data_IF_596443563630
#
_entry.id   IF_596443563630
#
_cell.length_a   1.000
_cell.length_b   1.000
_cell.length_c   1.000
_cell.angle_alpha   90.00
_cell.angle_beta   90.00
_cell.angle_gamma   90.00
#
_symmetry.space_group_name_H-M   'P 1'
#
loop_
_entity.id
_entity.type
_entity.pdbx_description
1 polymer ?
#
# COMPACT_ATOMS: atom_id res chain seq x y z
N UNK A 1 4.87 -1.03 -21.83
CA UNK A 1 3.83 -2.84 -20.95
C UNK A 1 3.08 -3.16 -21.90
N UNK A 2 2.87 -4.47 -22.23
CA UNK A 2 1.58 -4.69 -22.81
C UNK A 2 0.12 -4.36 -22.05
N UNK A 3 -0.79 -3.75 -23.42
CA UNK A 3 -2.17 -3.95 -21.99
C UNK A 3 -2.10 -2.43 -21.32
N UNK A 4 -1.25 -1.67 -21.43
CA UNK A 4 -1.53 -0.38 -20.43
C UNK A 4 -2.75 0.46 -21.42
N UNK A 5 -2.14 0.52 -22.83
CA UNK A 5 -3.61 1.64 -23.11
C UNK A 5 -4.83 1.12 -22.87
N UNK A 6 -5.13 -0.18 -23.16
CA UNK A 6 -6.16 -1.05 -23.30
C UNK A 6 -6.89 -0.88 -21.80
N UNK A 7 -6.49 -1.37 -21.01
CA UNK A 7 -7.03 -0.60 -19.44
C UNK A 7 -6.85 0.34 -19.07
N UNK A 8 -6.52 1.38 -19.65
CA UNK A 8 -6.69 2.92 -18.87
C UNK A 8 -7.46 3.82 -20.24
N UNK A 9 -8.14 3.36 -21.32
CA UNK A 9 -8.62 3.50 -22.16
C UNK A 9 -10.21 3.99 -21.06
N UNK A 10 -10.28 5.24 -21.18
CA UNK A 10 -11.16 6.35 -20.35
C UNK A 10 -12.86 5.74 -21.00
N UNK A 11 -13.19 5.72 -21.76
CA UNK A 11 -14.03 5.13 -22.83
C UNK A 11 -14.66 4.00 -22.27
N UNK A 12 -13.95 2.77 -21.87
CA UNK A 12 -13.83 1.40 -21.59
C UNK A 12 -14.46 1.77 -19.82
N UNK A 13 -13.82 2.80 -19.21
CA UNK A 13 -13.83 2.73 -17.78
C UNK A 13 -14.97 3.37 -17.68
N UNK A 14 -15.46 4.42 -18.21
CA UNK A 14 -16.87 4.97 -18.20
C UNK A 14 -18.04 4.21 -18.56
N UNK A 15 -18.01 3.20 -19.83
CA UNK A 15 -18.67 2.38 -20.11
C UNK A 15 -18.88 1.41 -18.89
N UNK A 16 -17.84 1.18 -17.90
CA UNK A 16 -17.33 0.39 -16.66
C UNK A 16 -18.49 0.84 -15.57
N UNK A 17 -18.30 2.03 -15.50
CA UNK A 17 -18.74 3.19 -14.23
C UNK A 17 -20.40 2.87 -14.45
N UNK A 18 -20.98 3.28 -15.78
CA UNK A 18 -22.05 3.16 -15.84
C UNK A 18 -22.65 2.03 -15.69
N UNK A 19 -22.51 0.59 -16.20
CA UNK A 19 -22.73 -0.71 -15.27
C UNK A 19 -22.92 -0.94 -14.53
N UNK A 20 -21.42 -0.19 -13.26
CA UNK A 20 -21.83 -0.53 -11.53
C UNK A 20 -22.61 0.36 -10.92
N UNK A 21 -23.18 1.56 -11.65
CA UNK A 21 -24.06 1.87 -11.32
C UNK A 21 -25.36 1.66 -11.80
N UNK A 22 -25.69 1.27 -12.89
CA UNK A 22 -27.05 0.28 -12.64
C UNK A 22 -26.95 -0.91 -11.79
N UNK A 23 -26.19 -1.71 -12.24
CA UNK A 23 -25.61 -3.25 -10.90
C UNK A 23 -26.08 -2.42 -9.31
N UNK A 24 -25.69 -1.52 -8.68
CA UNK A 24 -25.30 -1.31 -7.49
C UNK A 24 -26.71 -0.47 -7.07
N UNK A 25 -27.90 0.39 -8.38
CA UNK A 25 -29.17 0.54 -7.50
C UNK A 25 -29.95 -0.72 -7.65
N UNK A 26 -29.44 -1.88 -8.15
CA UNK A 26 -30.51 -3.13 -7.70
C UNK A 26 -30.04 -4.11 -6.42
N UNK A 27 -28.76 -3.25 -5.85
CA UNK A 27 -28.19 -3.58 -4.45
C UNK A 27 -29.10 -3.20 -3.13
N UNK A 28 -29.24 -3.57 -1.96
CA UNK A 28 -30.18 -3.14 -0.84
C UNK A 28 -28.71 -2.69 0.25
N UNK A 29 -28.14 -1.27 -0.68
CA UNK A 29 -26.82 -1.03 0.28
C UNK A 29 -27.69 0.57 -0.19
N UNK A 30 -27.60 1.44 0.90
CA UNK A 30 -27.93 2.98 0.33
C UNK A 30 -27.06 3.75 1.19
N UNK A 31 -26.60 4.94 1.23
CA UNK A 31 -25.21 5.79 1.51
C UNK A 31 -25.53 5.89 3.18
N UNK A 32 -26.13 5.42 3.76
CA UNK A 32 -26.05 5.54 5.24
C UNK A 32 -25.79 4.08 5.70
N UNK A 33 -25.67 3.23 4.70
CA UNK A 33 -24.71 1.74 4.94
C UNK A 33 -24.72 0.90 4.23
N UNK A 34 -23.43 2.02 3.03
CA UNK A 34 -23.19 1.36 1.63
C UNK A 34 -22.15 -0.13 1.81
N UNK A 35 -21.82 -0.54 0.72
CA UNK A 35 -21.33 -1.53 0.07
C UNK A 35 -20.00 -1.68 0.49
N UNK A 36 -19.48 -2.30 1.31
CA UNK A 36 -17.62 -1.63 1.94
C UNK A 36 -16.95 -2.89 0.93
N UNK A 37 -16.10 -2.44 0.40
CA UNK A 37 -15.23 -3.61 -0.81
C UNK A 37 -13.88 -2.99 0.08
N UNK A 38 -13.42 -3.87 0.78
CA UNK A 38 -11.53 -3.63 1.25
C UNK A 38 -10.72 -4.42 0.73
N UNK A 39 -9.50 -3.50 -0.09
CA UNK A 39 -8.42 -3.43 -0.38
C UNK A 39 -7.41 -3.77 0.51
N UNK A 40 -6.51 -4.41 0.48
CA UNK A 40 -5.74 -5.09 1.30
C UNK A 40 -3.49 -5.09 0.32
N UNK A 41 -3.99 -3.69 -0.48
CA UNK A 41 -2.81 -3.76 -1.62
C UNK A 41 -2.51 -1.90 -1.68
N UNK A 42 -1.24 -1.71 -1.06
CA UNK A 42 -0.86 -0.23 -1.37
C UNK A 42 -1.21 -0.04 -2.58
N UNK A 43 -1.01 -0.99 -3.89
CA UNK A 43 -1.16 -0.38 -4.83
C UNK A 43 -2.27 -0.05 -5.57
N UNK A 44 -3.06 -0.74 -4.94
CA UNK A 44 -4.94 -0.64 -5.24
C UNK A 44 -4.72 0.78 -4.27
N UNK A 45 -4.93 1.51 -2.68
CA UNK A 45 -4.84 2.03 -2.75
C UNK A 45 -4.45 3.68 -3.49
N UNK A 46 -3.12 3.19 -3.60
CA UNK A 46 -2.65 4.50 -4.33
C UNK A 46 -3.60 4.88 -6.05
N UNK A 47 -3.76 3.90 -6.74
CA UNK A 47 -4.61 3.67 -7.96
C UNK A 47 -5.95 4.17 -7.22
N UNK A 48 -6.27 3.48 -6.42
CA UNK A 48 -7.49 4.50 -6.64
C UNK A 48 -7.46 5.97 -6.12
N UNK A 49 -7.06 6.16 -5.32
CA UNK A 49 -6.94 7.95 -5.00
C UNK A 49 -6.35 8.46 -6.15
N UNK A 50 -5.13 8.05 -7.21
CA UNK A 50 -4.58 8.84 -8.18
C UNK A 50 -5.84 8.72 -9.46
N UNK A 51 -6.18 7.86 -9.49
CA UNK A 51 -7.52 8.14 -10.43
C UNK A 51 -8.84 8.46 -9.70
N UNK A 52 -9.22 8.71 -8.93
CA UNK A 52 -10.18 9.29 -8.21
C UNK A 52 -11.34 8.54 -8.25
N UNK A 53 -10.89 6.93 -8.45
CA UNK A 53 -12.18 6.19 -8.64
C UNK A 53 -13.71 6.00 -7.34
N UNK A 54 -13.20 6.31 -6.06
CA UNK A 54 -14.16 6.42 -5.08
C UNK A 54 -14.97 7.82 -5.47
N UNK A 55 -14.53 8.88 -6.24
CA UNK A 55 -15.54 9.70 -6.41
C UNK A 55 -16.15 9.25 -7.81
N UNK A 56 -15.60 8.01 -8.59
CA UNK A 56 -16.46 7.68 -9.75
C UNK A 56 -17.71 6.88 -9.49
N UNK A 57 -17.54 5.61 -8.52
CA UNK A 57 -18.17 4.76 -8.11
C UNK A 57 -19.47 5.70 -7.53
N UNK A 58 -20.93 4.55 -7.01
CA UNK A 58 -22.17 5.31 -6.66
C UNK A 58 -22.07 5.32 -5.76
N UNK A 59 -22.48 6.34 -4.81
CA UNK A 59 -22.59 6.99 -3.20
C UNK A 59 -22.82 6.00 -2.19
N UNK A 60 -23.21 4.72 -2.64
CA UNK A 60 -23.49 3.62 -1.70
C UNK A 60 -22.61 2.69 -2.18
N UNK A 61 -21.63 2.78 -2.25
CA UNK A 61 -20.46 1.97 -2.76
C UNK A 61 -19.66 2.17 -1.85
N UNK A 62 -18.78 1.83 -0.89
CA UNK A 62 -17.42 2.50 0.01
C UNK A 62 -16.13 1.59 0.00
N UNK A 63 -15.04 2.30 -0.45
CA UNK A 63 -13.93 1.58 -0.03
C UNK A 63 -12.73 1.88 1.22
N UNK A 64 -12.95 0.83 1.54
CA UNK A 64 -12.49 0.21 2.98
C UNK A 64 -10.36 0.42 2.44
N UNK A 65 -9.85 1.10 3.05
CA UNK A 65 -8.24 0.30 3.33
C UNK A 65 -7.82 0.46 4.03
N UNK A 66 -7.47 -1.13 3.79
CA UNK A 66 -6.87 -2.62 4.66
C UNK A 66 -5.51 -2.16 4.56
N UNK A 67 -4.83 -2.63 5.67
CA UNK A 67 -3.03 -3.11 5.77
C UNK A 67 -2.28 -3.62 4.69
N UNK A 68 -2.65 -3.10 3.65
CA UNK A 68 -1.90 -3.79 2.49
C UNK A 68 -0.59 -3.02 2.08
N UNK A 69 0.21 -2.29 3.04
CA UNK A 69 1.57 -1.90 3.13
C UNK A 69 2.65 -3.05 4.25
N UNK A 70 2.88 -3.58 3.62
CA UNK A 70 3.93 -4.70 4.76
C UNK A 70 4.68 -4.02 5.67
N UNK A 71 5.66 -3.27 5.09
CA UNK A 71 6.21 -2.32 5.79
C UNK A 71 5.62 -1.36 6.96
N UNK A 72 4.17 -1.17 6.81
CA UNK A 72 3.56 -0.20 7.47
C UNK A 72 3.08 -1.12 8.89
N UNK A 73 3.05 -2.87 8.49
CA UNK A 73 2.63 -3.62 9.90
C UNK A 73 3.78 -4.35 10.27
N UNK A 74 5.13 -3.80 10.16
CA UNK A 74 6.17 -4.30 10.44
C UNK A 74 6.55 -4.23 12.01
N UNK A 75 6.35 -5.10 13.05
CA UNK A 75 6.05 -5.55 14.45
C UNK A 75 7.66 -4.63 14.34
N UNK A 76 7.66 -3.53 15.31
CA UNK A 76 9.22 -2.95 16.27
C UNK A 76 9.91 -4.00 16.62
N UNK A 77 9.27 -5.19 17.20
CA UNK A 77 10.72 -6.20 17.60
C UNK A 77 11.33 -7.09 16.18
N UNK A 78 10.45 -7.09 15.23
CA UNK A 78 11.55 -7.36 14.13
C UNK A 78 12.46 -6.46 13.54
N UNK A 79 12.39 -4.96 13.61
CA UNK A 79 12.95 -3.63 13.20
C UNK A 79 14.54 -4.05 14.62
N UNK A 80 14.38 -4.21 15.63
CA UNK A 80 15.23 -4.60 16.52
C UNK A 80 16.24 -5.89 16.56
N UNK A 81 15.82 -7.00 15.95
CA UNK A 81 16.72 -7.90 15.49
C UNK A 81 16.91 -7.58 14.52
N UNK A 82 16.49 -6.51 13.49
CA UNK A 82 17.48 -6.64 12.46
C UNK A 82 18.40 -5.53 12.89
N UNK A 83 18.34 -4.49 13.73
CA UNK A 83 19.27 -3.56 13.71
C UNK A 83 20.56 -3.73 14.44
N UNK A 84 19.71 -5.39 15.02
CA UNK A 84 21.25 -6.00 16.07
C UNK A 84 21.73 -7.06 15.17
N UNK A 85 21.37 -7.51 14.29
CA UNK A 85 21.93 -8.20 13.08
C UNK A 85 23.03 -6.80 12.70
N UNK A 86 22.45 -5.95 11.91
CA UNK A 86 23.14 -4.90 11.54
C UNK A 86 24.43 -4.52 12.03
N UNK A 87 24.41 -4.23 13.35
CA UNK A 87 25.85 -3.83 14.38
C UNK A 87 26.79 -4.83 14.12
N UNK A 88 26.72 -6.44 14.00
CA UNK A 88 27.77 -7.14 13.60
C UNK A 88 28.27 -6.40 12.50
N UNK A 89 29.96 -6.19 13.10
CA UNK A 89 31.27 -5.70 11.79
C UNK A 89 31.26 -6.44 10.75
N UNK A 90 31.23 -7.96 10.88
CA UNK A 90 31.17 -8.35 9.45
C UNK A 90 29.74 -8.76 8.54
N UNK A 91 28.45 -8.07 9.10
CA UNK A 91 27.42 -7.94 8.42
C UNK A 91 27.31 -6.67 7.25
N UNK A 92 26.89 -7.26 6.65
CA UNK A 92 26.08 -5.98 5.42
C UNK A 92 24.68 -6.78 6.01
N UNK A 93 23.87 -5.47 5.80
CA UNK A 93 22.67 -5.68 5.96
C UNK A 93 21.95 -5.17 4.78
N UNK A 94 21.12 -5.71 4.15
CA UNK A 94 20.19 -5.23 3.12
C UNK A 94 19.31 -4.97 3.53
N UNK A 95 18.28 -4.01 3.12
CA UNK A 95 17.08 -3.64 2.97
C UNK A 95 16.22 -3.11 2.18
N UNK A 96 14.67 -2.50 2.25
CA UNK A 96 14.54 -1.94 1.10
C UNK A 96 14.39 -0.44 1.73
N UNK A 97 14.40 0.47 0.99
CA UNK A 97 14.63 2.40 1.33
C UNK A 97 13.51 2.56 2.32
N UNK A 98 12.14 1.93 2.27
CA UNK A 98 11.28 2.45 2.89
C UNK A 98 11.05 1.73 4.37
N UNK A 99 11.39 0.46 4.54
CA UNK A 99 12.21 0.17 5.93
C UNK A 99 13.25 0.63 6.79
N UNK A 100 13.65 1.27 6.55
CA UNK A 100 15.37 2.29 6.55
C UNK A 100 14.63 2.90 7.66
N UNK A 101 13.46 3.57 7.14
CA UNK A 101 13.31 4.78 8.45
C UNK A 101 12.14 4.25 9.72
N UNK A 102 11.79 3.02 9.29
CA UNK A 102 10.91 2.33 10.58
C UNK A 102 11.68 2.33 11.40
N UNK A 103 10.51 2.79 12.79
CA UNK A 103 11.36 2.92 14.36
C UNK A 103 11.49 1.66 14.86
N UNK A 104 12.50 1.22 15.58
CA UNK A 104 12.14 0.17 16.57
C UNK A 104 12.69 0.73 17.97
N UNK A 105 12.63 0.00 19.32
CA UNK A 105 12.90 0.02 20.13
C UNK A 105 14.05 1.04 20.86
N UNK A 106 15.24 0.75 19.86
CA UNK A 106 17.40 0.63 19.71
C UNK A 106 17.11 1.56 18.71
N UNK A 107 16.00 2.32 18.01
CA UNK A 107 15.95 3.27 16.77
C UNK A 107 16.06 2.51 15.14
N UNK A 108 16.32 3.28 14.38
CA UNK A 108 15.99 2.60 13.13
C UNK A 108 16.71 2.23 12.43
N UNK A 109 16.87 1.28 11.06
CA UNK A 109 18.24 1.09 10.56
C UNK A 109 18.95 2.36 10.17
N UNK A 110 18.17 3.29 9.55
CA UNK A 110 19.10 4.77 9.14
C UNK A 110 19.99 4.95 10.05
N UNK A 111 19.18 4.51 11.81
CA UNK A 111 19.96 5.23 13.14
C UNK A 111 21.29 4.47 13.00
N UNK A 112 21.10 3.03 12.61
CA UNK A 112 22.50 2.51 12.66
C UNK A 112 23.11 2.15 11.64
N UNK A 113 22.92 2.80 10.88
CA UNK A 113 24.06 2.78 9.63
C UNK A 113 24.63 4.60 10.22
N UNK A 114 23.96 5.38 10.78
CA UNK A 114 24.84 6.49 11.04
C UNK A 114 26.00 6.09 12.48
N UNK A 115 25.69 4.73 12.93
CA UNK A 115 26.80 4.63 14.27
C UNK A 115 27.57 3.43 13.41
N UNK A 116 27.40 3.43 12.28
CA UNK A 116 28.80 2.85 11.45
C UNK A 116 28.16 1.04 11.57
N UNK A 117 27.01 0.95 11.30
CA UNK A 117 27.08 -0.25 10.61
C UNK A 117 26.32 -0.27 9.03
N UNK A 118 27.07 -1.33 8.15
CA UNK A 118 26.94 -1.88 6.69
C UNK A 118 25.66 -2.12 6.71
N UNK A 119 24.87 -1.07 6.49
CA UNK A 119 23.23 -1.32 5.94
C UNK A 119 22.82 -0.03 4.48
N UNK A 120 22.58 -1.26 3.69
CA UNK A 120 22.56 -1.25 2.26
C UNK A 120 20.98 -0.72 1.64
N UNK A 121 20.88 0.06 1.19
CA UNK A 121 19.41 0.36 0.57
C UNK A 121 19.34 -0.81 -0.87
N UNK A 122 18.49 -1.77 -1.17
CA UNK A 122 18.21 -2.07 -2.38
C UNK A 122 16.92 -2.32 -3.25
N UNK A 123 16.76 -2.43 -4.45
CA UNK A 123 15.51 -2.83 -5.18
C UNK A 123 15.11 -4.29 -4.79
N UNK A 124 15.76 -5.33 -5.14
CA UNK A 124 15.75 -6.38 -5.04
C UNK A 124 16.61 -6.97 -4.32
#
# INVERSE_FOLDING_TARGET
>A
MRFVDEYRAPEQVMQLIEHLRERAALLPYIDERPLRIMEVCGGHTHAIFKFGLDQLLPENVEFIHGPGCPVCVLPMGRIDSCVEIASHPEVIFCTFGDAMRVPGKQGSLLQANARGADVRSVYS
#
